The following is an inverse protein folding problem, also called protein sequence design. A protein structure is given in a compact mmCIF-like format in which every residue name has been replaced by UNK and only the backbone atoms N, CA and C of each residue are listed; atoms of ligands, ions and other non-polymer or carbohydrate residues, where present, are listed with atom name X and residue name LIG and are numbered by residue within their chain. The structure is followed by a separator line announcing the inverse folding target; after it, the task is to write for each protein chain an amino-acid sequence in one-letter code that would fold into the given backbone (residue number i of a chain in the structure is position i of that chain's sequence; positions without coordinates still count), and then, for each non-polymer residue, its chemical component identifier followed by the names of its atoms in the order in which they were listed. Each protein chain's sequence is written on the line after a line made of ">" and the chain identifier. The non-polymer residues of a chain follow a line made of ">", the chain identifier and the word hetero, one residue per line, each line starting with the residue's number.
data_IF_852804955511
#
_entry.id   IF_852804955511
#
_cell.length_a   1.000
_cell.length_b   1.000
_cell.length_c   1.000
_cell.angle_alpha   90.00
_cell.angle_beta   90.00
_cell.angle_gamma   90.00
#
_symmetry.space_group_name_H-M   'P 1'
#
loop_
_entity.id
_entity.type
_entity.pdbx_description
1 polymer ?
#
# COMPACT_ATOMS: atom_id res chain seq x y z
N UNK A 1 -9.38 24.85 -1.48
CA UNK A 1 -8.08 24.83 -1.53
C UNK A 1 -7.27 23.90 -1.10
N UNK A 2 -6.39 23.10 -1.60
CA UNK A 2 -5.12 21.98 -1.75
C UNK A 2 -4.84 22.09 -0.15
N UNK A 3 -4.80 21.26 0.30
CA UNK A 3 -3.94 20.79 1.70
C UNK A 3 -2.33 21.10 1.55
N UNK A 4 -1.89 21.33 2.29
CA UNK A 4 -0.57 21.25 2.61
C UNK A 4 0.38 19.94 1.87
N UNK A 5 -0.17 18.95 2.49
CA UNK A 5 -0.15 17.52 2.07
C UNK A 5 0.32 17.38 0.30
N UNK A 6 -1.29 17.49 0.09
CA UNK A 6 -1.41 17.73 -2.01
C UNK A 6 -0.22 18.12 -2.33
N UNK A 7 0.09 19.33 -2.08
CA UNK A 7 1.44 20.27 -2.72
C UNK A 7 2.66 19.39 -2.81
N UNK A 8 3.08 18.97 -1.13
CA UNK A 8 4.30 18.29 -0.95
C UNK A 8 4.10 16.95 -1.86
N UNK A 9 3.00 15.89 -1.89
CA UNK A 9 2.98 14.81 -3.02
C UNK A 9 3.20 15.45 -4.11
N UNK A 10 2.72 16.24 -4.66
CA UNK A 10 2.49 16.80 -6.52
C UNK A 10 4.00 17.02 -6.48
N UNK A 11 4.81 17.65 -5.73
CA UNK A 11 5.83 18.07 -5.55
C UNK A 11 7.22 16.82 -5.70
N UNK A 12 6.81 15.64 -4.84
CA UNK A 12 7.70 14.92 -4.35
C UNK A 12 7.87 14.13 -6.34
N UNK A 13 6.24 13.93 -6.95
CA UNK A 13 5.83 13.25 -7.58
C UNK A 13 6.83 13.30 -8.97
N UNK A 14 6.68 14.76 -9.03
CA UNK A 14 6.74 15.46 -10.29
C UNK A 14 8.28 15.72 -10.38
N UNK A 15 9.06 16.45 -9.49
CA UNK A 15 10.25 17.12 -9.25
C UNK A 15 11.56 16.13 -8.43
N UNK A 16 10.65 14.84 -8.12
CA UNK A 16 12.10 13.92 -7.94
C UNK A 16 11.81 12.53 -8.45
N UNK A 17 10.54 12.13 -7.98
CA UNK A 17 10.62 10.46 -9.11
C UNK A 17 10.14 10.48 -10.55
N UNK A 18 9.45 11.52 -10.82
CA UNK A 18 9.63 11.64 -12.27
C UNK A 18 11.06 11.91 -13.00
N UNK A 19 11.56 12.91 -12.47
CA UNK A 19 12.96 13.19 -13.23
C UNK A 19 13.89 12.08 -13.19
N UNK A 20 13.79 11.33 -11.83
CA UNK A 20 14.88 10.36 -11.34
C UNK A 20 14.45 8.86 -12.40
N UNK A 21 13.32 8.51 -12.63
CA UNK A 21 12.83 7.41 -13.75
C UNK A 21 13.33 7.91 -15.09
N UNK A 22 13.33 9.31 -15.72
CA UNK A 22 13.51 9.68 -16.88
C UNK A 22 14.65 9.32 -16.99
N UNK A 23 15.91 9.54 -15.94
CA UNK A 23 17.10 9.73 -15.89
C UNK A 23 17.63 8.53 -16.33
N UNK A 24 17.19 7.29 -14.92
CA UNK A 24 17.38 6.19 -15.49
C UNK A 24 16.94 5.04 -16.36
N UNK A 25 15.44 5.72 -17.23
CA UNK A 25 15.28 5.57 -18.52
C UNK A 25 14.21 4.38 -17.95
N UNK A 26 13.37 4.14 -16.46
CA UNK A 26 12.72 3.26 -16.58
C UNK A 26 11.12 3.74 -16.09
N UNK A 27 10.93 5.38 -16.52
CA UNK A 27 9.68 5.54 -16.51
C UNK A 27 8.63 5.04 -17.05
N UNK A 28 8.96 3.90 -18.24
CA UNK A 28 7.68 3.36 -18.69
C UNK A 28 7.89 1.80 -18.04
N UNK A 29 8.71 1.65 -17.12
CA UNK A 29 9.04 -0.05 -16.76
C UNK A 29 8.53 0.04 -14.96
N UNK A 30 8.13 1.15 -14.44
CA UNK A 30 8.00 1.18 -13.01
C UNK A 30 6.83 2.36 -13.02
N UNK A 31 5.85 1.89 -12.13
CA UNK A 31 4.86 2.67 -11.50
C UNK A 31 5.53 3.37 -10.08
N UNK A 32 4.96 4.72 -9.86
CA UNK A 32 5.26 5.49 -8.76
C UNK A 32 3.00 5.39 -8.17
N UNK A 33 3.04 4.63 -7.05
CA UNK A 33 1.85 4.77 -6.03
C UNK A 33 2.25 5.45 -4.77
N UNK A 34 1.83 6.84 -4.55
CA UNK A 34 1.82 7.74 -3.22
C UNK A 34 1.16 6.90 -2.31
N UNK A 35 1.45 6.17 -1.12
CA UNK A 35 0.52 5.22 -0.31
C UNK A 35 0.60 7.18 0.98
N UNK A 36 -0.69 7.15 1.14
CA UNK A 36 -0.92 8.11 2.40
C UNK A 36 -1.87 7.27 3.00
N UNK A 37 -1.39 7.29 4.19
CA UNK A 37 -1.26 6.71 5.20
C UNK A 37 -2.56 7.91 5.79
N UNK A 38 -3.79 7.38 6.00
CA UNK A 38 -5.01 8.35 6.93
C UNK A 38 -4.91 7.90 7.98
N UNK A 39 -4.47 6.91 8.34
CA UNK A 39 -4.69 6.42 9.86
C UNK A 39 -3.11 5.58 10.33
N UNK A 40 -3.04 6.24 11.56
CA UNK A 40 -1.58 5.48 12.26
C UNK A 40 -2.48 4.15 12.24
N UNK A 41 -1.25 3.33 12.73
CA UNK A 41 -1.29 2.11 12.48
C UNK A 41 -0.83 1.55 13.85
N UNK A 42 -1.31 1.15 14.72
CA UNK A 42 -0.97 0.76 15.91
C UNK A 42 0.29 0.05 15.72
N UNK A 43 0.97 -0.78 16.83
CA UNK A 43 1.98 -1.60 16.68
C UNK A 43 0.92 -3.14 16.40
N UNK A 44 1.29 -3.90 15.60
CA UNK A 44 0.48 -4.98 15.14
C UNK A 44 -0.87 -4.83 14.01
N UNK A 45 -0.86 -3.50 14.11
CA UNK A 45 -1.92 -3.20 12.63
C UNK A 45 -1.97 -3.01 11.57
N UNK A 46 -2.40 -3.40 10.57
CA UNK A 46 -1.98 -3.84 8.82
C UNK A 46 -3.08 -2.99 8.44
N UNK A 47 -3.11 -2.57 6.95
CA UNK A 47 -3.88 -2.34 6.31
C UNK A 47 -4.09 -3.53 5.51
N UNK A 48 -5.73 -4.02 5.24
CA UNK A 48 -6.15 -4.16 4.17
C UNK A 48 -6.86 -4.15 3.09
N UNK A 49 -6.74 -4.36 2.11
CA UNK A 49 -7.96 -3.95 0.97
C UNK A 49 -8.63 -5.41 0.87
N UNK A 50 -9.62 -5.11 1.27
CA UNK A 50 -11.08 -5.65 0.89
C UNK A 50 -12.22 -4.85 -0.32
N UNK A 51 -12.12 -5.44 -1.49
CA UNK A 51 -13.13 -4.62 -2.31
C UNK A 51 -12.63 -3.40 -3.14
N UNK A 52 -11.33 -3.27 -2.94
CA UNK A 52 -10.84 -1.37 -3.00
C UNK A 52 -11.22 -0.42 -1.80
N UNK A 53 -11.38 -1.21 -0.99
CA UNK A 53 -11.39 -0.60 0.22
C UNK A 53 -10.45 -1.31 1.34
N UNK A 54 -9.88 -0.14 1.58
CA UNK A 54 -8.62 -0.17 2.57
C UNK A 54 -9.04 0.01 4.03
N UNK A 55 -9.19 -1.32 4.60
CA UNK A 55 -9.56 -1.61 6.15
C UNK A 55 -8.32 -1.52 6.99
N UNK A 56 -8.44 -1.00 8.31
CA UNK A 56 -7.40 -0.78 9.52
C UNK A 56 -7.60 -2.59 10.35
N UNK A 57 -6.65 -3.68 10.29
CA UNK A 57 -7.01 -4.90 10.90
C UNK A 57 -5.65 -5.12 11.86
N UNK A 58 -6.01 -5.78 12.72
CA UNK A 58 -4.73 -6.53 13.53
C UNK A 58 -4.67 -7.39 13.46
N UNK A 59 -2.96 -7.78 13.40
CA UNK A 59 -2.27 -9.31 13.41
C UNK A 59 -3.15 -10.68 14.81
N UNK A 60 -3.80 -9.96 15.90
CA UNK A 60 -4.49 -11.09 16.52
C UNK A 60 -5.72 -11.33 15.73
N UNK A 61 -6.44 -10.53 14.83
CA UNK A 61 -7.50 -10.91 14.55
C UNK A 61 -7.06 -11.90 13.31
N UNK A 62 -5.92 -12.19 12.47
CA UNK A 62 -5.64 -12.71 11.06
C UNK A 62 -5.57 -14.25 11.61
N UNK A 63 -5.46 -14.79 12.78
CA UNK A 63 -4.80 -16.09 13.18
C UNK A 63 -5.67 -17.11 12.64
N UNK A 64 -7.20 -16.90 12.39
CA UNK A 64 -7.83 -17.89 12.08
C UNK A 64 -8.54 -17.24 10.17
N UNK A 65 -7.98 -16.93 9.49
CA UNK A 65 -8.33 -16.03 8.77
C UNK A 65 -7.62 -16.76 7.20
N UNK A 66 -7.66 -17.00 6.13
CA UNK A 66 -6.51 -17.19 4.86
C UNK A 66 -5.46 -16.28 4.85
N UNK A 67 -4.56 -16.94 4.34
CA UNK A 67 -3.11 -16.11 4.17
C UNK A 67 -3.42 -14.63 3.46
N UNK A 68 -3.15 -13.16 3.70
CA UNK A 68 -3.07 -12.13 3.30
C UNK A 68 -2.21 -12.47 2.43
N UNK A 69 -2.25 -11.64 1.07
CA UNK A 69 -0.51 -11.08 0.79
C UNK A 69 -0.78 -9.85 0.22
N UNK A 70 1.19 -9.54 0.99
CA UNK A 70 1.94 -8.65 1.00
C UNK A 70 1.65 -7.98 -0.38
N UNK A 71 0.70 -6.41 -0.34
CA UNK A 71 0.60 -5.89 -1.77
C UNK A 71 1.68 -4.49 -1.40
N UNK A 72 1.85 -4.17 -0.39
CA UNK A 72 2.35 -2.52 0.14
C UNK A 72 3.79 -2.89 0.90
N UNK A 73 4.93 -2.60 0.46
CA UNK A 73 5.89 -2.51 1.31
C UNK A 73 6.78 -1.26 1.94
N UNK A 74 6.89 -1.15 3.16
CA UNK A 74 7.47 0.30 3.81
C UNK A 74 8.48 0.08 4.34
N UNK A 75 9.62 1.12 4.89
CA UNK A 75 10.74 0.79 5.38
C UNK A 75 10.26 1.64 6.73
N UNK A 76 10.77 0.32 7.60
CA UNK A 76 10.27 0.52 8.97
C UNK A 76 10.80 1.83 9.30
N UNK A 77 10.80 2.39 10.98
CA UNK A 77 11.66 3.18 11.50
C UNK A 77 13.25 2.78 11.60
N UNK A 78 13.38 1.48 11.68
CA UNK A 78 14.55 0.87 11.90
C UNK A 78 15.27 0.72 10.03
N UNK A 79 15.06 0.52 9.47
CA UNK A 79 15.82 0.48 7.85
C UNK A 79 15.14 -0.37 7.27
N UNK A 80 14.35 -1.46 8.05
CA UNK A 80 13.78 -2.63 7.28
C UNK A 80 12.72 -2.45 6.45
N UNK A 81 12.30 -3.13 5.34
CA UNK A 81 11.31 -3.23 4.50
C UNK A 81 10.53 -4.59 4.79
N UNK A 82 9.78 -3.76 5.43
CA UNK A 82 8.20 -4.71 6.36
C UNK A 82 7.16 -4.29 5.54
N UNK A 83 6.08 -5.47 4.93
CA UNK A 83 4.90 -5.26 4.20
C UNK A 83 4.20 -4.55 5.25
N UNK A 84 3.53 -3.56 4.87
CA UNK A 84 2.36 -2.76 5.64
C UNK A 84 1.01 -2.35 5.05
N UNK A 85 0.64 -2.98 3.70
CA UNK A 85 -0.64 -3.51 3.49
C UNK A 85 -0.86 -4.33 2.31
N UNK A 86 -1.74 -5.14 2.83
CA UNK A 86 -2.35 -6.68 2.35
C UNK A 86 -3.34 -6.40 1.38
N UNK A 87 -3.85 -7.16 0.30
CA UNK A 87 -4.74 -7.88 -0.21
C UNK A 87 -4.91 -8.85 0.33
N UNK A 88 -6.87 -8.77 0.98
CA UNK A 88 -7.90 -10.15 0.69
C UNK A 88 -7.59 -10.84 -0.26
N UNK A 89 -7.73 -11.95 -0.57
CA UNK A 89 -8.29 -13.30 -1.48
C UNK A 89 -8.88 -13.58 -0.91
N UNK A 90 -9.84 -13.63 -1.13
CA UNK A 90 -11.07 -14.85 -0.55
C UNK A 90 -10.82 -15.83 -1.30
N UNK A 91 -9.99 -16.93 -1.40
CA UNK A 91 -9.45 -18.28 -1.79
C UNK A 91 -10.53 -18.58 -2.78
N UNK A 92 -10.56 -19.03 -4.13
CA UNK A 92 -11.65 -19.37 -5.47
C UNK A 92 -12.58 -20.14 -4.86
N UNK A 93 -13.42 -19.79 -3.58
CA UNK A 93 -14.81 -20.32 -3.17
C UNK A 93 -15.90 -19.61 -3.90
N UNK A 94 -16.16 -19.01 -4.74
CA UNK A 94 -16.97 -18.28 -5.70
C UNK A 94 -17.19 -19.16 -7.06
N UNK A 95 -17.49 -20.43 -7.01
CA UNK A 95 -17.83 -20.92 -8.26
C UNK A 95 -19.02 -20.23 -8.54
N UNK A 96 -18.59 -19.03 -10.06
CA UNK A 96 -19.54 -18.61 -10.86
C UNK A 96 -20.66 -19.67 -11.19
N UNK A 97 -21.71 -20.27 -10.32
CA UNK A 97 -22.66 -21.33 -10.84
C UNK A 97 -23.69 -20.41 -11.22
N UNK A 98 -24.08 -20.64 -12.75
CA UNK A 98 -25.71 -20.59 -13.07
C UNK A 98 -25.98 -19.15 -13.15
#
# INVERSE_FOLDING_TARGET
>A
MPTLWSWMAMNLSKNVFKVFFIEQGTDRTFGLAMLHRHFDLEPGGMLVDYEGTSVPWNESHVSEMNPLEPAIWAISSDGDIKPTGFCFSAGNGLTMGE
#
